data_IF_657569052196
#
_entry.id   IF_657569052196
#
_cell.length_a   1.000
_cell.length_b   1.000
_cell.length_c   1.000
_cell.angle_alpha   90.00
_cell.angle_beta   90.00
_cell.angle_gamma   90.00
#
_symmetry.space_group_name_H-M   'P 1'
#
loop_
_entity.id
_entity.type
_entity.pdbx_description
1 polymer ?
#
# COMPACT_ATOMS: atom_id res chain seq x y z
N UNK A 1 18.01 49.48 -20.61
CA UNK A 1 19.13 49.04 -20.16
C UNK A 1 19.69 47.98 -20.61
N UNK A 2 21.16 47.78 -20.56
CA UNK A 2 21.93 46.61 -20.25
C UNK A 2 21.87 46.32 -18.89
N UNK A 3 22.65 45.23 -18.92
CA UNK A 3 23.66 44.53 -18.88
C UNK A 3 23.13 42.90 -18.77
N UNK A 4 23.91 42.32 -19.23
CA UNK A 4 24.55 40.71 -18.67
C UNK A 4 25.22 40.11 -17.64
N UNK A 5 25.12 38.91 -17.25
CA UNK A 5 26.28 38.05 -16.76
C UNK A 5 26.55 38.63 -15.18
N UNK A 6 27.15 38.24 -13.94
CA UNK A 6 27.77 36.47 -13.77
C UNK A 6 27.63 36.11 -12.62
N UNK A 7 28.51 34.67 -12.47
CA UNK A 7 28.66 34.17 -11.27
C UNK A 7 29.77 34.27 -10.70
N UNK A 8 30.16 33.32 -8.97
CA UNK A 8 29.76 32.67 -8.31
C UNK A 8 30.14 32.81 -6.77
N UNK A 9 29.81 31.83 -6.03
CA UNK A 9 30.51 31.28 -4.63
C UNK A 9 30.54 31.64 -3.68
N UNK A 10 30.15 30.78 -2.43
CA UNK A 10 30.22 31.61 -1.15
C UNK A 10 29.90 30.96 0.03
N UNK A 11 30.74 29.81 0.34
CA UNK A 11 29.76 28.54 1.26
C UNK A 11 30.30 28.85 2.84
N UNK A 12 28.64 28.21 3.50
CA UNK A 12 29.06 28.35 4.78
C UNK A 12 28.14 27.25 5.40
N UNK A 13 28.77 26.06 5.30
CA UNK A 13 27.94 24.56 5.92
C UNK A 13 28.07 24.30 7.40
N UNK A 14 27.32 24.46 8.15
CA UNK A 14 27.23 24.15 9.39
C UNK A 14 25.44 23.27 10.07
N UNK A 15 26.61 21.98 9.55
CA UNK A 15 25.25 20.67 10.10
C UNK A 15 26.36 19.91 10.27
N UNK A 16 26.87 19.87 11.80
CA UNK A 16 27.79 19.09 12.30
C UNK A 16 27.22 18.22 12.99
N UNK A 17 27.04 17.03 12.59
CA UNK A 17 28.16 16.03 13.13
C UNK A 17 28.20 14.38 12.14
N UNK A 18 29.13 14.13 11.94
CA UNK A 18 29.45 13.04 10.97
C UNK A 18 29.94 11.80 11.48
N UNK A 19 29.03 10.47 11.65
CA UNK A 19 29.93 9.25 11.57
C UNK A 19 29.13 8.49 10.84
N UNK A 20 29.61 7.68 10.11
CA UNK A 20 30.57 7.80 8.78
C UNK A 20 30.39 6.39 7.85
N UNK A 21 31.03 6.62 6.56
CA UNK A 21 30.96 5.44 5.98
C UNK A 21 30.33 4.10 5.58
N UNK A 22 30.16 3.55 4.62
CA UNK A 22 30.13 3.96 3.14
C UNK A 22 29.64 2.56 2.21
N UNK A 23 28.91 2.36 1.19
CA UNK A 23 29.05 2.72 -0.21
C UNK A 23 27.91 2.94 -1.06
N UNK A 24 28.18 3.75 -2.11
CA UNK A 24 27.21 3.78 -3.19
C UNK A 24 26.68 2.95 -3.86
N UNK A 25 25.19 2.77 -4.11
CA UNK A 25 25.12 1.96 -5.91
C UNK A 25 24.09 3.03 -6.54
N UNK A 26 24.19 3.59 -7.27
CA UNK A 26 23.46 4.64 -8.22
C UNK A 26 22.71 3.78 -9.00
N UNK A 27 21.19 3.70 -9.00
CA UNK A 27 20.51 4.06 -10.20
C UNK A 27 19.02 5.31 -9.93
N UNK A 28 18.64 5.78 -10.94
CA UNK A 28 17.95 7.11 -11.48
C UNK A 28 16.75 7.17 -11.56
N UNK A 29 15.82 7.38 -10.80
CA UNK A 29 14.84 8.41 -11.29
C UNK A 29 13.96 7.00 -11.33
N UNK A 30 12.16 7.31 -11.45
CA UNK A 30 11.36 8.06 -10.33
C UNK A 30 9.88 7.75 -9.89
N UNK A 31 9.29 8.68 -9.31
CA UNK A 31 9.16 9.36 -8.51
C UNK A 31 8.42 8.89 -7.07
N UNK A 32 8.04 9.38 -5.85
CA UNK A 32 7.26 9.45 -4.65
C UNK A 32 7.74 8.11 -3.82
N UNK A 33 8.79 7.98 -2.94
CA UNK A 33 8.82 7.35 -1.99
C UNK A 33 8.18 8.05 -0.55
N UNK A 34 6.95 6.93 -0.90
CA UNK A 34 6.22 7.24 0.48
C UNK A 34 7.20 6.79 1.56
N UNK A 35 6.96 7.91 2.46
CA UNK A 35 7.71 7.55 3.64
C UNK A 35 7.75 6.30 4.41
N UNK A 36 8.58 5.54 4.41
CA UNK A 36 8.59 4.27 5.04
C UNK A 36 8.35 4.04 6.91
N UNK A 37 6.48 4.12 6.86
CA UNK A 37 6.12 4.28 7.94
C UNK A 37 6.55 2.68 9.07
N UNK A 38 7.41 2.86 9.89
CA UNK A 38 7.63 1.76 10.69
C UNK A 38 7.01 1.01 11.27
N UNK A 39 5.51 0.43 11.06
CA UNK A 39 4.29 0.65 11.89
C UNK A 39 3.09 0.57 10.60
N UNK A 40 3.17 -0.10 9.77
CA UNK A 40 2.51 -0.72 8.97
C UNK A 40 2.60 -2.08 9.07
N UNK A 41 1.12 -2.78 9.21
CA UNK A 41 0.47 -4.20 9.45
C UNK A 41 1.48 -5.27 8.62
N UNK A 42 1.65 -6.51 8.88
CA UNK A 42 1.95 -7.44 8.18
C UNK A 42 0.94 -7.82 7.51
N UNK A 43 0.67 -8.56 6.08
CA UNK A 43 -0.18 -9.18 5.53
C UNK A 43 0.11 -10.21 5.30
N UNK A 44 -0.80 -11.67 5.29
CA UNK A 44 -0.65 -12.95 4.49
C UNK A 44 -0.24 -12.41 3.05
N UNK A 45 0.16 -13.65 2.10
CA UNK A 45 0.59 -13.81 0.57
C UNK A 45 -1.03 -13.61 0.20
N UNK A 46 -0.97 -13.37 -1.00
CA UNK A 46 -2.93 -13.08 -2.04
C UNK A 46 -3.14 -14.10 -2.19
N UNK A 47 -4.82 -14.79 -1.80
CA UNK A 47 -5.27 -16.33 -1.95
C UNK A 47 -6.61 -15.86 -2.99
N UNK A 48 -6.57 -16.42 -3.77
CA UNK A 48 -8.09 -16.55 -4.02
C UNK A 48 -9.04 -17.17 -3.03
N UNK A 49 -9.30 -16.10 -2.43
CA UNK A 49 -10.74 -16.45 -1.41
C UNK A 49 -11.51 -14.89 -0.79
N UNK A 50 -12.07 -15.22 -0.49
CA UNK A 50 -13.52 -14.34 0.10
C UNK A 50 -13.93 -14.39 1.86
N UNK A 51 -14.67 -13.54 2.37
CA UNK A 51 -15.41 -14.01 3.45
C UNK A 51 -17.26 -13.76 3.18
N UNK A 52 -17.81 -14.80 2.87
CA UNK A 52 -18.90 -14.69 2.44
C UNK A 52 -20.08 -13.52 3.54
N UNK A 53 -20.71 -12.50 2.87
CA UNK A 53 -21.84 -11.41 3.81
C UNK A 53 -20.84 -10.60 4.44
N UNK A 54 -19.28 -10.50 4.97
CA UNK A 54 -19.02 -9.61 5.98
C UNK A 54 -17.83 -8.59 5.31
N UNK A 55 -19.02 -7.48 4.04
CA UNK A 55 -18.84 -6.40 4.06
C UNK A 55 -19.07 -5.13 4.49
N UNK A 56 -18.07 -4.97 5.75
CA UNK A 56 -17.75 -4.07 6.69
C UNK A 56 -18.14 -2.39 6.48
N UNK A 57 -17.15 -2.77 5.13
CA UNK A 57 -16.88 -1.47 4.53
C UNK A 57 -16.50 -1.46 2.25
N UNK A 58 -16.95 -0.70 1.74
CA UNK A 58 -17.26 -1.23 0.34
C UNK A 58 -16.56 0.04 -0.20
N UNK A 59 -15.70 0.18 -1.45
CA UNK A 59 -14.89 1.03 -2.25
C UNK A 59 -14.76 0.93 -3.22
N UNK A 60 -14.92 1.20 -4.52
CA UNK A 60 -15.22 1.23 -6.04
C UNK A 60 -13.71 1.79 -6.39
N UNK A 61 -13.54 1.58 -8.13
CA UNK A 61 -12.67 2.00 -8.93
C UNK A 61 -11.32 1.96 -7.93
N UNK A 62 -10.88 1.34 -6.66
CA UNK A 62 -9.74 1.18 -6.02
C UNK A 62 -8.56 0.80 -7.20
N UNK A 63 -7.29 1.14 -7.64
CA UNK A 63 -6.56 0.96 -8.65
C UNK A 63 -6.29 -0.46 -8.52
N UNK A 64 -5.72 -0.81 -7.39
CA UNK A 64 -5.31 -2.34 -7.01
C UNK A 64 -5.15 -2.34 -5.27
N UNK A 65 -5.44 -3.61 -4.95
CA UNK A 65 -4.92 -4.41 -4.00
C UNK A 65 -3.96 -3.40 -2.93
N UNK A 66 -3.21 -2.46 -3.21
CA UNK A 66 -2.38 -1.96 -2.42
C UNK A 66 -2.83 -0.52 -1.63
N UNK A 67 -4.23 -0.18 -2.31
CA UNK A 67 -5.01 0.63 -2.33
C UNK A 67 -6.01 0.62 -1.22
N UNK A 68 -6.69 -1.15 -1.50
CA UNK A 68 -7.40 -1.46 -0.52
C UNK A 68 -6.76 -1.82 1.19
N UNK A 69 -5.64 -1.94 1.39
CA UNK A 69 -4.58 -2.14 2.31
C UNK A 69 -4.49 -0.62 2.82
N UNK A 70 -4.56 0.06 2.30
CA UNK A 70 -4.51 1.44 2.62
C UNK A 70 -5.68 2.09 3.21
N UNK A 71 -6.70 1.92 2.52
CA UNK A 71 -7.91 1.60 3.15
C UNK A 71 -8.50 1.26 4.64
N UNK A 72 -7.92 -0.26 4.17
CA UNK A 72 -8.32 -0.81 5.90
C UNK A 72 -6.95 -0.10 7.06
N UNK A 73 -5.96 0.65 6.70
CA UNK A 73 -5.10 1.02 7.61
C UNK A 73 -5.98 2.25 7.81
N UNK A 74 -6.87 2.64 7.57
CA UNK A 74 -6.70 3.93 8.17
C UNK A 74 -8.28 3.89 8.84
N UNK A 75 -8.61 2.03 9.12
CA UNK A 75 -9.98 1.51 9.52
C UNK A 75 -9.94 1.08 10.52
N UNK A 76 -10.51 1.62 11.54
CA UNK A 76 -10.09 0.73 12.67
C UNK A 76 -11.26 -0.19 13.03
N UNK A 77 -10.04 -1.42 13.05
CA UNK A 77 -10.52 -3.01 13.60
C UNK A 77 -10.39 -3.36 11.94
N UNK A 78 -10.34 -2.82 10.96
CA UNK A 78 -10.36 -3.83 10.00
C UNK A 78 -9.06 -4.59 9.41
N UNK A 79 -9.52 -6.31 9.87
CA UNK A 79 -8.93 -6.94 9.81
C UNK A 79 -8.14 -8.13 8.46
N UNK A 80 -9.28 -7.91 7.18
CA UNK A 80 -9.07 -8.56 6.15
C UNK A 80 -9.26 -7.29 4.90
N UNK A 81 -9.30 -8.16 3.42
CA UNK A 81 -9.73 -7.37 2.76
C UNK A 81 -9.62 -7.86 1.33
N UNK A 82 -10.61 -7.77 0.75
CA UNK A 82 -11.30 -8.79 -0.81
C UNK A 82 -11.12 -7.34 -1.52
N UNK A 83 -10.32 -7.82 -3.07
CA UNK A 83 -10.27 -7.14 -4.39
C UNK A 83 -10.51 -7.63 -5.35
N UNK A 84 -11.45 -7.24 -5.96
CA UNK A 84 -11.84 -7.75 -7.46
C UNK A 84 -10.90 -6.65 -8.26
N UNK A 85 -10.09 -7.34 -9.68
CA UNK A 85 -9.37 -6.34 -9.65
C UNK A 85 -9.86 -6.57 -11.60
N UNK A 86 -11.06 -6.96 -11.52
CA UNK A 86 -11.92 -6.99 -13.12
C UNK A 86 -12.94 -5.20 -12.84
N UNK A 87 -13.07 -5.22 -11.56
CA UNK A 87 -13.76 -3.91 -11.03
C UNK A 87 -14.01 -2.79 -10.09
N UNK A 88 -12.22 -3.01 -10.03
CA UNK A 88 -11.99 -2.35 -9.00
C UNK A 88 -12.19 -2.21 -7.38
N UNK A 89 -13.60 -3.47 -6.99
CA UNK A 89 -14.36 -3.22 -6.37
C UNK A 89 -13.43 -3.79 -4.81
N UNK A 90 -13.64 -3.03 -3.69
CA UNK A 90 -12.98 -3.50 -2.71
C UNK A 90 -13.68 -3.70 -1.66
N UNK A 91 -13.91 -4.94 -0.99
CA UNK A 91 -14.36 -5.06 0.60
C UNK A 91 -13.31 -4.97 1.79
N UNK A 92 -13.80 -4.07 3.10
CA UNK A 92 -13.03 -4.17 4.00
C UNK A 92 -13.85 -5.15 4.98
N UNK A 93 -13.03 -6.27 5.94
CA UNK A 93 -14.22 -6.99 6.97
C UNK A 93 -13.21 -6.43 8.46
N UNK A 94 -13.89 -6.46 9.26
CA UNK A 94 -13.16 -6.77 10.81
C UNK A 94 -13.55 -8.37 11.10
N UNK A 95 -13.71 -8.85 10.07
CA UNK A 95 -13.56 -10.27 10.18
C UNK A 95 -12.10 -11.17 9.30
N UNK A 96 -11.77 -12.45 9.49
CA UNK A 96 -10.38 -12.75 8.89
C UNK A 96 -10.46 -14.25 8.55
N UNK A 97 -9.61 -15.29 7.99
CA UNK A 97 -9.40 -16.34 7.87
C UNK A 97 -10.34 -17.39 8.73
N UNK A 98 -10.56 -16.64 10.38
CA UNK A 98 -11.16 -17.65 10.84
C UNK A 98 -12.47 -17.96 10.83
N UNK A 99 -13.44 -17.18 10.44
CA UNK A 99 -14.36 -16.64 10.59
C UNK A 99 -14.57 -18.16 9.51
N UNK A 100 -16.52 -18.47 9.86
CA UNK A 100 -17.03 -19.50 9.18
C UNK A 100 -17.56 -19.39 8.19
N UNK A 101 -17.65 -18.17 7.89
CA UNK A 101 -17.85 -17.90 6.02
C UNK A 101 -16.76 -17.69 5.27
N UNK A 102 -15.58 -18.01 5.92
CA UNK A 102 -14.16 -17.85 4.77
C UNK A 102 -14.45 -19.20 4.11
N UNK A 103 -13.95 -18.72 2.41
CA UNK A 103 -13.82 -19.52 1.33
C UNK A 103 -12.45 -19.80 0.64
N UNK A 104 -12.20 -21.00 0.27
CA UNK A 104 -11.05 -20.82 -0.74
C UNK A 104 -11.32 -22.21 -0.89
N UNK A 105 -11.14 -21.91 -2.92
CA UNK A 105 -11.36 -20.46 -3.73
C UNK A 105 -12.85 -19.70 -2.97
N UNK A 106 -12.66 -18.66 -3.76
CA UNK A 106 -13.73 -17.76 -3.27
C UNK A 106 -14.77 -18.82 -4.55
N UNK A 107 -16.24 -18.71 -3.47
CA UNK A 107 -16.89 -19.70 -4.66
C UNK A 107 -17.69 -18.68 -6.24
N UNK A 108 -17.23 -18.91 -6.95
CA UNK A 108 -16.93 -17.92 -8.12
C UNK A 108 -18.56 -17.97 -9.08
N UNK A 109 -19.02 -17.14 -9.57
CA UNK A 109 -19.13 -16.61 -10.94
C UNK A 109 -17.81 -16.80 -11.79
N UNK A 110 -17.39 -17.76 -12.67
CA UNK A 110 -16.07 -17.86 -13.09
C UNK A 110 -14.93 -16.49 -13.68
N UNK A 111 -16.10 -15.32 -13.81
CA UNK A 111 -15.14 -14.04 -14.30
C UNK A 111 -14.63 -13.26 -13.45
N UNK A 112 -14.47 -13.04 -12.13
CA UNK A 112 -14.33 -12.22 -11.02
C UNK A 112 -13.44 -12.59 -9.65
N UNK A 113 -12.55 -13.31 -10.45
CA UNK A 113 -11.35 -13.81 -8.97
C UNK A 113 -11.29 -12.87 -7.84
N UNK A 114 -11.65 -12.60 -6.57
CA UNK A 114 -11.62 -12.01 -5.70
C UNK A 114 -10.27 -12.70 -5.09
N UNK A 115 -9.93 -11.54 -4.36
CA UNK A 115 -8.15 -11.41 -3.70
C UNK A 115 -8.12 -11.29 -2.74
N UNK A 116 -8.10 -12.63 -1.99
CA UNK A 116 -8.05 -12.02 -0.38
C UNK A 116 -6.68 -12.17 0.04
N UNK A 117 -6.39 -10.99 1.89
CA UNK A 117 -5.74 -11.26 2.32
C UNK A 117 -5.87 -10.20 3.65
N UNK A 118 -5.38 -10.78 4.89
CA UNK A 118 -5.45 -10.47 6.38
C UNK A 118 -4.61 -10.04 6.79
N UNK A 119 -4.48 -9.22 8.10
CA UNK A 119 -3.48 -8.75 8.67
C UNK A 119 -2.66 -9.84 9.90
N UNK A 120 -1.58 -10.34 9.84
CA UNK A 120 -1.17 -10.65 10.61
C UNK A 120 0.17 -10.21 11.87
#
# INVERSE_FOLDING_TARGET
>A
GAQVNDVSFGDEDKNSNAVNNRTISNDVSAPNTVPSRTNQPVWTDVANACIIGKNDKFFQEVPNIEGCKAHCQAQDGCNSVEYNSGTGNCVLSKSDSRSPNYRKPCPENADNVWKYLEII
#
